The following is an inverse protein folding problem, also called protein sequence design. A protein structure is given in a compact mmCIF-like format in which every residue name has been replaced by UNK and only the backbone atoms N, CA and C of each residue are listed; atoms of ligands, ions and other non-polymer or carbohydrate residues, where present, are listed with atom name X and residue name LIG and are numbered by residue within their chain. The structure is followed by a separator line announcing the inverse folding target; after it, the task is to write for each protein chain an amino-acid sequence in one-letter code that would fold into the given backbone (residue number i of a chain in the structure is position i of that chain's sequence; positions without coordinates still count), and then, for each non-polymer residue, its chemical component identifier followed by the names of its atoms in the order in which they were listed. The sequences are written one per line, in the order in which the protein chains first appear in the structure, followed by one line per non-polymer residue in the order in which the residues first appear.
data_IF_793671522930
#
_entry.id   IF_793671522930
#
_cell.length_a   1.000
_cell.length_b   1.000
_cell.length_c   1.000
_cell.angle_alpha   90.00
_cell.angle_beta   90.00
_cell.angle_gamma   90.00
#
_symmetry.space_group_name_H-M   'P 1'
#
loop_
_entity.id
_entity.type
_entity.pdbx_description
1 polymer ?
#
# COMPACT_ATOMS: atom_id res chain seq x y z
N UNK A 1 -6.40 -5.79 -28.68
CA UNK A 1 -4.90 -5.86 -28.15
C UNK A 1 -5.26 -5.48 -27.13
N UNK A 2 -5.45 -5.95 -25.65
CA UNK A 2 -5.48 -5.94 -24.47
C UNK A 2 -4.47 -5.55 -23.86
N UNK A 3 -4.91 -4.25 -22.92
CA UNK A 3 -4.02 -3.76 -21.77
C UNK A 3 -3.67 -4.97 -21.22
N UNK A 4 -1.92 -5.24 -21.10
CA UNK A 4 -1.53 -6.14 -20.07
C UNK A 4 -1.56 -5.24 -18.56
N UNK A 5 -3.03 -5.37 -18.24
CA UNK A 5 -2.94 -4.77 -16.58
C UNK A 5 -2.07 -6.08 -15.89
N UNK A 6 -1.08 -5.76 -15.09
CA UNK A 6 -0.20 -6.13 -14.25
C UNK A 6 -1.48 -6.98 -13.29
N UNK A 7 -1.14 -8.15 -12.89
CA UNK A 7 -2.52 -8.84 -11.84
C UNK A 7 -1.97 -8.07 -10.63
N UNK A 8 -3.08 -8.23 -10.00
CA UNK A 8 -2.80 -6.92 -7.82
C UNK A 8 -2.08 -8.35 -7.27
N UNK A 9 -1.36 -9.48 -7.47
CA UNK A 9 -0.72 -10.09 -6.65
C UNK A 9 1.19 -9.77 -7.34
N UNK A 10 1.33 -8.91 -8.25
CA UNK A 10 2.41 -8.86 -8.63
C UNK A 10 2.70 -7.22 -8.62
N UNK A 11 2.34 -6.14 -7.72
CA UNK A 11 2.47 -5.27 -7.42
C UNK A 11 3.32 -5.24 -5.67
N UNK A 12 4.48 -5.25 -5.58
CA UNK A 12 4.62 -5.04 -4.15
C UNK A 12 4.63 -4.12 -3.32
N UNK A 13 3.84 -3.78 -2.09
CA UNK A 13 3.96 -2.40 -1.51
C UNK A 13 5.83 -2.11 -1.42
N UNK A 14 5.60 -0.69 -2.05
CA UNK A 14 6.90 -0.40 -2.09
C UNK A 14 7.37 0.63 -1.37
N UNK A 15 7.78 -0.27 0.37
CA UNK A 15 8.46 -0.22 1.55
C UNK A 15 8.42 -1.59 2.06
N UNK A 16 8.43 -3.08 1.69
CA UNK A 16 8.73 -3.77 2.73
C UNK A 16 8.66 -5.02 1.76
N UNK A 17 10.08 -5.44 0.74
CA UNK A 17 10.52 -6.01 -0.11
C UNK A 17 10.82 -7.53 0.55
N UNK A 18 10.14 -8.47 1.33
CA UNK A 18 10.34 -9.20 1.74
C UNK A 18 8.94 -10.30 1.60
N UNK A 19 8.85 -11.18 1.58
CA UNK A 19 7.47 -12.11 1.54
C UNK A 19 6.76 -12.38 2.79
N UNK A 20 5.64 -12.14 2.84
CA UNK A 20 4.48 -12.70 4.20
C UNK A 20 3.79 -13.81 4.23
N UNK A 21 3.62 -14.85 4.93
CA UNK A 21 2.36 -15.36 5.08
C UNK A 21 1.44 -14.41 5.75
N UNK A 22 0.14 -14.48 4.96
CA UNK A 22 -0.61 -13.70 4.96
C UNK A 22 -1.97 -14.71 5.36
N UNK A 23 -2.88 -14.61 6.35
CA UNK A 23 -4.24 -14.94 6.42
C UNK A 23 -5.19 -13.87 7.14
N UNK A 24 -6.51 -13.83 6.63
CA UNK A 24 -7.31 -13.32 7.29
C UNK A 24 -8.97 -13.48 6.97
N UNK A 25 -9.70 -12.94 7.64
CA UNK A 25 -11.11 -13.32 7.47
C UNK A 25 -11.73 -11.31 8.08
N UNK A 26 -13.07 -11.68 6.97
CA UNK A 26 -13.65 -10.15 7.31
C UNK A 26 -15.10 -11.02 7.53
N UNK A 27 -15.89 -10.37 8.47
CA UNK A 27 -17.52 -10.12 8.67
C UNK A 27 -17.96 -8.76 8.46
N UNK A 28 -18.86 -8.67 8.02
CA UNK A 28 -19.82 -7.59 7.28
C UNK A 28 -20.43 -6.48 8.16
N UNK A 29 -20.31 -7.07 9.54
CA UNK A 29 -21.04 -6.76 10.89
C UNK A 29 -19.93 -6.47 12.10
N UNK A 30 -19.99 -5.39 13.29
CA UNK A 30 -19.68 -5.46 14.25
C UNK A 30 -19.96 -6.76 14.95
N UNK A 31 -19.00 -7.55 15.70
CA UNK A 31 -18.62 -8.09 16.75
C UNK A 31 -18.27 -8.06 17.91
N UNK A 32 -19.32 -9.39 19.14
CA UNK A 32 -18.62 -8.97 19.98
C UNK A 32 -17.00 -9.01 20.61
N UNK A 33 -16.37 -8.85 21.03
CA UNK A 33 -14.99 -8.30 21.40
C UNK A 33 -14.40 -9.52 21.85
N UNK A 34 -15.09 -10.98 22.45
CA UNK A 34 -14.87 -11.77 23.16
C UNK A 34 -14.37 -13.03 22.26
N UNK A 35 -15.76 -12.86 20.95
CA UNK A 35 -14.88 -13.24 19.72
C UNK A 35 -13.89 -13.02 18.61
N UNK A 36 -13.36 -11.74 19.16
CA UNK A 36 -12.58 -10.97 18.44
C UNK A 36 -11.24 -11.85 19.03
N UNK A 37 -11.16 -11.48 20.40
CA UNK A 37 -10.03 -11.44 21.32
C UNK A 37 -9.17 -13.46 21.01
N UNK A 38 -10.65 -14.07 21.11
CA UNK A 38 -10.62 -15.64 20.61
C UNK A 38 -9.71 -16.15 19.00
N UNK A 39 -9.85 -15.68 18.17
CA UNK A 39 -8.98 -15.33 17.13
C UNK A 39 -7.76 -14.71 17.14
N UNK A 40 -8.06 -13.55 17.63
CA UNK A 40 -5.99 -12.78 17.82
C UNK A 40 -5.19 -13.86 18.79
N UNK A 41 -5.62 -14.33 19.78
CA UNK A 41 -5.27 -15.43 20.71
C UNK A 41 -4.64 -16.90 19.70
N UNK A 42 -5.76 -16.94 19.31
CA UNK A 42 -5.35 -18.11 18.39
C UNK A 42 -4.27 -17.80 17.28
N UNK A 43 -4.57 -16.45 16.27
CA UNK A 43 -3.64 -15.97 15.71
C UNK A 43 -1.83 -16.09 16.66
N UNK A 44 -1.70 -15.49 17.59
CA UNK A 44 -0.66 -15.31 18.14
C UNK A 44 -0.15 -16.58 18.50
N UNK A 45 -1.06 -17.55 19.14
CA UNK A 45 -0.33 -18.95 18.95
C UNK A 45 0.10 -19.58 17.70
N UNK A 46 -0.31 -19.40 16.49
CA UNK A 46 -0.40 -19.49 15.12
C UNK A 46 1.21 -19.36 14.90
N UNK A 47 1.27 -18.41 14.57
CA UNK A 47 2.29 -17.58 14.56
C UNK A 47 3.52 -17.98 15.00
N UNK A 48 3.69 -17.77 16.37
CA UNK A 48 4.57 -17.85 17.32
C UNK A 48 5.15 -19.64 17.31
N UNK A 49 4.45 -20.50 16.56
CA UNK A 49 4.69 -21.69 16.49
C UNK A 49 5.65 -21.90 15.13
N UNK A 50 4.97 -20.88 14.51
CA UNK A 50 6.44 -20.64 12.96
C UNK A 50 7.44 -20.34 13.22
N UNK A 51 7.59 -19.09 14.11
CA UNK A 51 8.62 -18.37 14.15
C UNK A 51 9.91 -19.04 14.68
N UNK A 52 10.62 -18.71 14.12
CA UNK A 52 12.75 -19.52 13.93
C UNK A 52 13.60 -18.38 14.64
N UNK A 53 13.24 -17.37 14.92
CA UNK A 53 13.76 -16.21 15.62
C UNK A 53 13.35 -16.08 16.81
N UNK A 54 13.93 -15.39 18.21
CA UNK A 54 13.72 -14.71 18.84
C UNK A 54 13.13 -13.36 19.13
N UNK A 55 11.78 -13.24 19.31
CA UNK A 55 10.86 -11.97 19.34
C UNK A 55 10.71 -11.58 20.53
N UNK A 56 10.26 -10.61 20.90
CA UNK A 56 9.55 -9.48 21.55
C UNK A 56 7.92 -8.89 21.34
N UNK A 57 7.10 -9.20 21.95
CA UNK A 57 5.85 -8.50 21.50
C UNK A 57 5.14 -7.14 21.81
N UNK A 58 4.49 -6.53 21.51
CA UNK A 58 4.46 -5.67 21.62
C UNK A 58 2.44 -5.30 21.39
N UNK A 59 1.58 -5.15 22.23
CA UNK A 59 0.28 -4.83 22.77
C UNK A 59 -0.02 -3.47 22.74
N UNK A 60 -0.79 -3.14 20.82
CA UNK A 60 -1.63 -1.56 20.16
C UNK A 60 -2.66 -2.07 20.33
N UNK A 61 -3.55 -0.96 21.35
CA UNK A 61 -5.01 -1.21 21.54
C UNK A 61 -5.89 0.09 21.36
N UNK A 62 -6.23 0.80 20.07
CA UNK A 62 -7.22 1.71 20.20
C UNK A 62 -8.48 1.49 20.22
N UNK A 63 -9.83 2.31 21.22
CA UNK A 63 -10.99 2.33 21.19
C UNK A 63 -11.27 3.92 20.70
N UNK A 64 -12.49 4.20 20.06
CA UNK A 64 -13.22 5.56 19.59
C UNK A 64 -12.81 6.45 21.20
N UNK A 65 -13.01 6.68 21.94
CA UNK A 65 -12.49 7.41 22.98
C UNK A 65 -11.73 7.80 23.21
N UNK A 66 -10.16 7.43 22.81
CA UNK A 66 -8.81 7.57 22.76
C UNK A 66 -8.62 9.09 22.21
N UNK A 67 -8.11 10.24 22.91
CA UNK A 67 -7.84 11.69 22.65
C UNK A 67 -6.71 11.39 22.03
N UNK A 68 -6.16 10.93 20.92
CA UNK A 68 -4.52 11.03 20.71
C UNK A 68 -3.96 12.58 20.74
N UNK A 69 -4.51 13.56 21.34
CA UNK A 69 -3.86 14.69 21.72
C UNK A 69 -4.01 15.14 23.38
N UNK A 70 -4.45 13.88 23.75
CA UNK A 70 -4.48 13.75 25.12
C UNK A 70 -3.17 13.49 26.37
N UNK A 71 -3.15 13.69 27.19
CA UNK A 71 -1.55 13.63 27.74
C UNK A 71 -1.52 11.93 28.12
N UNK A 72 -2.93 11.69 28.60
CA UNK A 72 -2.82 10.30 28.95
C UNK A 72 -2.84 9.14 27.61
N UNK A 73 -2.54 9.50 26.39
CA UNK A 73 -2.64 9.31 24.91
C UNK A 73 -1.67 7.83 25.08
N UNK A 74 -2.00 6.52 26.11
CA UNK A 74 -1.11 5.31 25.58
C UNK A 74 -1.84 4.51 25.29
N UNK A 75 -2.22 4.22 24.31
CA UNK A 75 -2.16 2.98 23.42
C UNK A 75 -1.19 1.89 23.01
N UNK A 76 -0.14 1.64 23.65
CA UNK A 76 0.78 0.86 23.25
C UNK A 76 1.28 0.17 24.75
N UNK A 77 1.66 -0.67 25.06
CA UNK A 77 1.72 -1.82 25.93
C UNK A 77 3.29 -2.65 25.62
N UNK A 78 4.27 -3.30 26.26
CA UNK A 78 4.99 -4.08 26.04
C UNK A 78 5.02 -5.91 26.52
N UNK A 79 5.03 -6.43 25.56
CA UNK A 79 4.41 -8.08 25.65
C UNK A 79 3.20 -7.82 25.10
N UNK A 80 2.58 -9.54 25.17
CA UNK A 80 1.07 -9.29 25.28
C UNK A 80 0.47 -9.04 26.23
N UNK A 81 -0.76 -8.11 26.35
CA UNK A 81 -1.32 -7.67 27.17
C UNK A 81 -2.67 -7.94 26.99
N UNK A 82 -3.20 -8.96 27.28
CA UNK A 82 -5.04 -9.18 26.85
C UNK A 82 -5.87 -8.47 27.90
N UNK A 83 -5.34 -8.03 29.03
CA UNK A 83 -6.33 -7.31 29.62
C UNK A 83 -6.69 -5.84 29.39
N UNK A 84 -5.38 -5.62 28.45
CA UNK A 84 -5.62 -3.99 27.79
C UNK A 84 -6.19 -4.38 26.34
N UNK A 85 -5.79 -5.11 25.69
CA UNK A 85 -6.80 -5.52 24.57
C UNK A 85 -8.27 -5.75 25.07
N UNK A 86 -8.62 -6.14 26.46
CA UNK A 86 -9.99 -6.21 26.98
C UNK A 86 -10.50 -5.20 27.49
N UNK A 87 -9.71 -3.98 27.46
CA UNK A 87 -10.27 -3.10 28.18
C UNK A 87 -11.41 -2.50 27.55
N UNK A 88 -12.28 -1.85 28.97
CA UNK A 88 -13.18 -0.50 28.17
C UNK A 88 -13.12 0.31 27.29
N UNK A 89 -14.15 0.64 26.62
CA UNK A 89 -13.89 1.38 25.87
C UNK A 89 -14.90 0.57 24.05
N UNK A 90 -15.03 2.07 23.23
CA UNK A 90 -15.62 0.89 21.49
C UNK A 90 -14.34 0.95 21.13
N UNK A 91 -13.72 -0.85 21.02
CA UNK A 91 -12.58 -0.64 20.27
C UNK A 91 -12.67 -0.47 18.45
N UNK A 92 -11.56 0.26 18.36
CA UNK A 92 -11.27 0.57 16.74
C UNK A 92 -10.41 -0.04 15.88
N UNK A 93 -9.12 -0.33 17.02
CA UNK A 93 -8.28 -1.46 16.75
C UNK A 93 -7.38 -2.25 17.69
N UNK A 94 -7.06 -3.40 17.36
CA UNK A 94 -6.11 -4.11 18.16
C UNK A 94 -4.68 -4.83 17.03
N UNK A 95 -3.68 -4.57 17.35
CA UNK A 95 -2.12 -5.13 16.79
C UNK A 95 -1.37 -5.62 18.14
N UNK A 96 -1.15 -6.79 17.73
CA UNK A 96 -0.06 -7.48 18.30
C UNK A 96 0.90 -7.75 17.02
N UNK A 97 2.24 -6.62 17.67
CA UNK A 97 3.59 -7.01 16.73
C UNK A 97 4.25 -7.91 17.21
N UNK A 98 4.77 -8.59 16.65
CA UNK A 98 5.98 -9.13 16.88
C UNK A 98 7.53 -8.68 16.50
N UNK A 99 8.44 -8.64 17.24
CA UNK A 99 10.15 -7.84 16.45
C UNK A 99 11.20 -8.85 16.79
N UNK A 100 11.84 -8.63 15.87
CA UNK A 100 13.30 -9.95 16.17
C UNK A 100 13.80 -8.76 17.64
N UNK A 101 13.76 -9.51 18.66
CA UNK A 101 14.70 -8.95 20.05
C UNK A 101 15.91 -8.16 19.79
N UNK A 102 17.04 -9.08 18.71
CA UNK A 102 18.02 -8.45 18.37
C UNK A 102 17.72 -6.97 17.83
N UNK A 103 16.82 -6.61 17.13
CA UNK A 103 16.79 -5.72 16.45
C UNK A 103 15.63 -4.64 16.99
N UNK A 104 14.83 -4.76 18.24
CA UNK A 104 14.12 -3.98 19.11
C UNK A 104 14.55 -2.54 18.96
N UNK A 105 15.69 -2.54 18.62
CA UNK A 105 16.13 -0.48 18.90
C UNK A 105 16.75 -0.25 17.51
N UNK A 106 16.32 -0.52 16.88
CA UNK A 106 16.43 -0.96 15.01
C UNK A 106 15.14 -0.38 14.44
N UNK A 107 14.34 0.06 14.92
CA UNK A 107 12.85 -0.12 14.00
C UNK A 107 12.69 0.01 12.53
N UNK A 108 13.56 0.82 11.61
CA UNK A 108 13.60 0.59 10.69
C UNK A 108 14.73 -0.48 9.96
N UNK A 109 15.13 -1.30 10.41
CA UNK A 109 15.82 -2.34 10.16
C UNK A 109 14.81 -3.18 8.93
N UNK A 110 15.05 -3.57 7.79
CA UNK A 110 14.08 -4.25 7.09
C UNK A 110 13.59 -5.89 7.93
N UNK A 111 15.00 -6.37 8.75
CA UNK A 111 14.26 -7.53 9.23
C UNK A 111 13.81 -6.99 11.02
N UNK A 112 13.48 -6.17 11.04
CA UNK A 112 12.84 -5.59 12.12
C UNK A 112 11.57 -6.63 12.68
N UNK A 113 10.33 -5.92 11.98
CA UNK A 113 9.60 -6.62 12.09
C UNK A 113 8.69 -8.07 11.93
N UNK A 114 8.88 -8.72 12.50
CA UNK A 114 8.75 -10.59 12.18
C UNK A 114 6.86 -10.73 12.18
N UNK A 115 5.91 -10.49 12.78
CA UNK A 115 5.00 -11.01 12.10
C UNK A 115 3.90 -10.16 12.85
N UNK A 116 2.84 -10.24 12.60
CA UNK A 116 1.66 -9.40 13.37
C UNK A 116 0.55 -9.96 13.54
N UNK A 117 -0.20 -9.88 14.43
CA UNK A 117 -1.97 -10.25 14.38
C UNK A 117 -2.64 -8.67 14.63
N UNK A 118 -3.54 -8.69 13.78
CA UNK A 118 -4.26 -7.12 13.85
C UNK A 118 -5.60 -8.09 13.98
N UNK A 119 -6.45 -7.28 14.25
CA UNK A 119 -8.04 -6.44 14.46
C UNK A 119 -8.35 -5.38 14.42
N UNK A 120 -9.25 -4.97 13.05
CA UNK A 120 -9.82 -3.86 12.78
C UNK A 120 -11.24 -3.73 12.77
N UNK A 121 -11.93 -2.93 13.51
CA UNK A 121 -13.66 -2.89 13.97
C UNK A 121 -13.84 -1.72 12.83
N UNK A 122 -15.52 -2.07 12.50
CA UNK A 122 -15.76 -1.03 12.12
C UNK A 122 -16.05 0.40 12.53
N UNK A 123 -16.10 1.62 12.10
CA UNK A 123 -15.82 2.60 12.33
C UNK A 123 -17.41 3.22 12.66
N UNK A 124 -17.51 3.87 13.96
CA UNK A 124 -18.90 4.09 14.02
C UNK A 124 -19.30 5.76 13.92
N UNK A 125 -19.91 5.99 12.54
CA UNK A 125 -20.21 7.55 12.53
C UNK A 125 -21.90 7.53 12.35
N UNK A 126 -21.73 8.28 12.71
CA UNK A 126 -23.54 8.82 13.54
C UNK A 126 -24.11 7.55 14.14
N UNK A 127 -23.79 6.77 14.82
CA UNK A 127 -24.35 5.95 15.43
C UNK A 127 -24.68 4.64 14.55
N UNK A 128 -24.43 4.24 13.31
CA UNK A 128 -23.90 3.52 12.41
C UNK A 128 -22.63 2.93 12.37
N UNK A 129 -22.45 1.33 12.40
CA UNK A 129 -21.12 1.22 11.73
C UNK A 129 -20.74 1.11 10.53
N UNK A 130 -19.73 1.25 10.17
CA UNK A 130 -19.28 1.32 8.59
C UNK A 130 -18.26 0.89 8.54
N UNK A 131 -17.91 0.37 7.39
CA UNK A 131 -17.29 -0.91 7.47
C UNK A 131 -17.11 -2.33 7.57
N UNK A 132 -15.86 -2.83 7.65
CA UNK A 132 -16.44 -4.58 7.89
C UNK A 132 -15.03 -4.81 9.19
N UNK A 133 -15.69 -5.62 10.18
CA UNK A 133 -14.88 -6.52 11.13
C UNK A 133 -13.56 -7.12 10.56
N UNK A 134 -12.62 -7.21 11.15
CA UNK A 134 -11.23 -8.08 9.78
C UNK A 134 -10.77 -8.66 11.44
N UNK A 135 -10.24 -9.62 10.86
CA UNK A 135 -9.11 -10.42 11.94
C UNK A 135 -8.05 -11.31 11.01
N UNK A 136 -6.53 -10.36 11.02
CA UNK A 136 -5.91 -11.21 10.10
C UNK A 136 -4.44 -11.44 11.11
N UNK A 137 -3.30 -12.52 10.54
CA UNK A 137 -2.37 -12.77 11.18
C UNK A 137 -1.44 -12.15 9.40
N UNK A 138 -0.45 -12.14 10.36
CA UNK A 138 0.81 -12.19 9.01
C UNK A 138 2.19 -12.44 9.56
N UNK A 139 3.14 -13.00 8.98
CA UNK A 139 4.42 -13.60 9.31
C UNK A 139 5.64 -13.57 8.12
N UNK A 140 6.91 -12.55 8.22
CA UNK A 140 7.74 -12.92 7.64
C UNK A 140 7.95 -13.93 6.99
N UNK A 141 8.46 -14.64 5.85
CA UNK A 141 9.13 -15.98 5.58
C UNK A 141 10.15 -16.01 6.00
N UNK A 142 11.31 -14.86 5.95
CA UNK A 142 12.79 -14.94 6.46
C UNK A 142 12.69 -15.90 7.94
N UNK A 143 12.07 -15.15 8.34
CA UNK A 143 11.66 -15.53 10.13
C UNK A 143 11.12 -16.90 10.43
N UNK A 144 11.28 -17.78 9.49
CA UNK A 144 10.28 -18.84 10.28
C UNK A 144 11.57 -20.34 10.60
N UNK A 145 10.87 -21.40 10.99
CA UNK A 145 12.09 -22.56 11.47
C UNK A 145 12.36 -22.97 10.20
N UNK A 146 11.85 -22.60 8.68
CA UNK A 146 12.10 -23.58 8.01
C UNK A 146 12.53 -23.34 6.49
N UNK A 147 12.22 -21.47 6.78
CA UNK A 147 12.53 -20.16 5.42
C UNK A 147 11.29 -20.78 4.43
N UNK A 148 11.08 -21.48 3.84
CA UNK A 148 10.21 -21.85 2.59
C UNK A 148 9.45 -23.00 2.47
N UNK A 149 8.98 -23.87 3.87
CA UNK A 149 8.46 -25.23 3.78
C UNK A 149 6.47 -24.79 3.59
N UNK A 150 6.04 -24.69 2.53
CA UNK A 150 4.64 -24.49 2.68
C UNK A 150 3.73 -25.03 2.90
N UNK A 151 3.93 -26.51 2.42
CA UNK A 151 3.03 -27.62 3.33
C UNK A 151 2.67 -27.35 4.57
N UNK A 152 3.92 -27.24 5.69
CA UNK A 152 3.43 -26.78 7.04
C UNK A 152 2.55 -25.75 7.69
N UNK A 153 3.05 -24.66 6.39
CA UNK A 153 2.01 -23.03 6.83
C UNK A 153 0.50 -23.69 6.33
N UNK A 154 0.10 -24.40 5.05
CA UNK A 154 -1.11 -24.39 5.02
C UNK A 154 -2.02 -25.36 6.02
N UNK A 155 -0.92 -26.32 6.53
CA UNK A 155 -1.49 -27.31 7.54
C UNK A 155 -2.21 -26.36 8.52
N UNK A 156 -1.82 -24.94 8.64
CA UNK A 156 -1.81 -24.40 10.51
C UNK A 156 -3.14 -22.73 10.04
N UNK A 157 -2.52 -22.22 8.87
CA UNK A 157 -3.05 -21.16 8.44
C UNK A 157 -4.79 -21.33 7.59
N UNK A 158 -5.01 -22.60 7.44
CA UNK A 158 -6.20 -22.47 6.76
C UNK A 158 -7.01 -22.93 7.89
N UNK A 159 -6.93 -24.23 9.08
CA UNK A 159 -7.58 -24.44 9.72
C UNK A 159 -7.88 -22.99 10.48
N UNK A 160 -6.70 -22.02 11.04
CA UNK A 160 -7.01 -20.48 11.39
C UNK A 160 -8.00 -19.55 11.26
N UNK A 161 -7.97 -20.10 9.80
CA UNK A 161 -8.92 -18.77 9.13
C UNK A 161 -10.32 -19.12 8.87
N UNK A 162 -10.62 -20.67 8.97
CA UNK A 162 -11.63 -20.66 9.18
C UNK A 162 -12.94 -21.05 10.39
N UNK A 163 -11.55 -20.88 11.50
CA UNK A 163 -12.02 -21.08 13.05
C UNK A 163 -12.09 -19.68 13.35
N UNK A 164 -11.16 -18.78 12.63
CA UNK A 164 -11.26 -17.63 13.12
C UNK A 164 -13.27 -16.68 12.11
N UNK A 165 -12.93 -17.40 11.15
CA UNK A 165 -14.18 -16.93 10.58
C UNK A 165 -15.57 -17.41 11.23
N UNK A 166 -15.45 -18.66 11.79
CA UNK A 166 -16.49 -19.39 12.74
C UNK A 166 -16.83 -18.60 13.84
N UNK A 167 -15.82 -17.91 14.45
CA UNK A 167 -15.54 -17.04 15.37
C UNK A 167 -16.13 -15.83 15.28
N UNK A 168 -16.33 -14.73 14.31
CA UNK A 168 -16.50 -13.99 14.02
C UNK A 168 -17.34 -13.92 12.98
N UNK A 169 -18.23 -14.91 12.72
CA UNK A 169 -19.25 -15.06 11.85
C UNK A 169 -18.47 -13.98 10.45
N UNK A 170 -17.76 -14.38 9.82
CA UNK A 170 -17.15 -13.52 8.48
C UNK A 170 -17.65 -14.56 7.40
N UNK A 171 -17.89 -13.84 6.58
CA UNK A 171 -18.60 -14.16 5.13
C UNK A 171 -17.57 -14.48 4.27
N UNK A 172 -16.20 -14.27 4.14
CA UNK A 172 -15.39 -13.73 3.58
C UNK A 172 -13.99 -13.57 3.98
N UNK A 173 -13.08 -14.36 3.31
CA UNK A 173 -11.36 -14.39 3.86
C UNK A 173 -10.47 -15.18 3.06
N UNK A 174 -9.18 -14.96 3.39
CA UNK A 174 -8.35 -15.79 2.13
C UNK A 174 -6.74 -15.62 2.86
N UNK A 175 -6.20 -16.75 2.40
CA UNK A 175 -4.91 -16.77 2.67
C UNK A 175 -3.74 -16.82 1.72
N UNK A 176 -2.68 -16.45 1.33
CA UNK A 176 -1.59 -15.81 0.39
C UNK A 176 -0.23 -16.03 0.47
N UNK A 177 0.43 -16.25 -0.21
CA UNK A 177 2.25 -15.29 0.11
C UNK A 177 1.97 -14.53 -0.13
N UNK A 178 2.32 -12.92 -0.02
CA UNK A 178 2.21 -11.59 -0.08
C UNK A 178 2.76 -10.99 0.23
N UNK A 179 3.02 -9.86 0.14
CA UNK A 179 3.58 -8.49 0.64
C UNK A 179 2.84 -7.76 1.30
N UNK A 180 2.95 -7.93 2.86
CA UNK A 180 1.87 -7.42 3.68
C UNK A 180 1.85 -7.49 5.01
N UNK A 181 1.31 -6.83 5.60
CA UNK A 181 1.30 -6.58 7.51
C UNK A 181 -0.21 -6.78 7.31
N UNK A 182 -0.19 -7.38 8.40
CA UNK A 182 -2.17 -7.66 8.88
C UNK A 182 -2.67 -6.18 9.24
N UNK A 183 -1.98 -5.49 9.63
CA UNK A 183 -2.52 -4.21 9.59
C UNK A 183 -3.21 -3.34 8.54
N UNK A 184 -2.78 -3.62 6.99
CA UNK A 184 -3.24 -3.67 6.18
C UNK A 184 -4.80 -4.48 5.57
N UNK A 185 -5.78 -3.29 6.40
CA UNK A 185 -7.22 -3.30 6.32
C UNK A 185 -7.93 -3.94 4.91
N UNK A 186 -7.09 -3.20 3.90
CA UNK A 186 -7.33 -3.55 2.50
C UNK A 186 -6.90 -4.86 2.03
N UNK A 187 -7.30 -6.24 1.49
CA UNK A 187 -6.92 -7.46 0.44
C UNK A 187 -5.87 -6.31 -0.82
N UNK A 188 -4.79 -7.32 -1.14
CA UNK A 188 -4.29 -6.88 -2.43
C UNK A 188 -5.02 -6.88 -3.46
N UNK A 189 -6.09 -7.09 -3.60
CA UNK A 189 -7.37 -6.43 -4.46
C UNK A 189 -8.02 -5.37 -4.24
N UNK A 190 -8.60 -4.90 -3.48
CA UNK A 190 -8.95 -3.95 -2.78
C UNK A 190 -7.48 -2.48 -3.25
N UNK A 191 -6.66 -2.85 -2.99
CA UNK A 191 -5.49 -1.79 -3.08
C UNK A 191 -5.07 -1.81 -4.35
N UNK A 192 -5.22 -2.77 -5.72
CA UNK A 192 -4.92 -2.71 -6.63
C UNK A 192 -6.14 -2.21 -7.64
N UNK A 193 -7.01 -2.57 -7.12
CA UNK A 193 -8.41 -1.88 -7.39
C UNK A 193 -9.20 -0.94 -7.20
N UNK A 194 -8.10 0.14 -6.13
CA UNK A 194 -8.43 1.24 -5.48
C UNK A 194 -9.85 1.10 -5.00
N UNK A 195 -9.84 -0.35 -4.39
CA UNK A 195 -11.60 0.13 -3.26
C UNK A 195 -10.91 0.41 -2.25
N UNK A 196 -11.75 1.14 -1.50
CA UNK A 196 -11.74 1.47 0.06
C UNK A 196 -12.30 0.36 0.97
N UNK A 197 -10.76 0.30 2.65
CA UNK A 197 -11.13 -0.87 3.30
C UNK A 197 -12.47 -1.12 3.89
N UNK A 198 -13.32 -1.24 2.81
CA UNK A 198 -14.90 -1.47 3.44
C UNK A 198 -15.85 -1.24 2.17
N UNK A 199 -15.71 -2.48 1.64
CA UNK A 199 -16.38 -2.89 0.27
C UNK A 199 -17.44 -3.68 0.92
N UNK A 200 -18.88 -3.21 0.27
CA UNK A 200 -20.40 -2.89 0.54
C UNK A 200 -20.75 -4.52 1.05
N UNK A 201 -21.60 -4.84 2.01
CA UNK A 201 -21.88 -5.74 2.37
C UNK A 201 -22.04 -6.74 1.40
N UNK A 202 -21.81 -8.00 1.17
CA UNK A 202 -21.94 -9.13 0.07
C UNK A 202 -20.63 -8.86 -0.68
N UNK A 203 -19.86 -8.40 -0.77
CA UNK A 203 -18.72 -8.65 -1.88
C UNK A 203 -17.26 -9.24 -0.99
N UNK A 204 -16.91 -10.18 -1.62
CA UNK A 204 -15.66 -10.81 -1.51
C UNK A 204 -14.39 -9.87 -1.08
N UNK A 205 -14.17 -10.11 0.29
CA UNK A 205 -13.29 -9.06 0.76
C UNK A 205 -11.76 -9.20 -0.17
N UNK A 206 -11.04 -10.49 -0.72
CA UNK A 206 -9.71 -10.77 -1.14
C UNK A 206 -9.73 -12.64 -1.72
N UNK A 207 -8.98 -12.69 -2.39
CA UNK A 207 -8.81 -13.89 -2.52
C UNK A 207 -7.05 -14.23 -2.76
N UNK A 208 -6.72 -15.75 -3.01
CA UNK A 208 -5.34 -16.30 -2.94
C UNK A 208 -4.98 -17.29 -2.97
N UNK A 209 -4.04 -18.23 -2.31
CA UNK A 209 -4.09 -19.74 -2.17
C UNK A 209 -5.22 -20.15 -1.62
N UNK A 210 -5.38 -19.72 -0.26
CA UNK A 210 -6.89 -20.16 0.18
C UNK A 210 -8.20 -19.01 0.35
N UNK A 211 -9.51 -19.15 -0.28
CA UNK A 211 -10.22 -18.54 -0.43
C UNK A 211 -11.46 -18.87 0.65
N UNK A 212 -12.29 -17.91 1.16
CA UNK A 212 -13.50 -18.08 1.87
C UNK A 212 -14.96 -17.90 0.98
N UNK A 213 -15.31 -18.53 0.95
CA UNK A 213 -16.33 -17.75 0.07
C UNK A 213 -17.77 -18.00 0.83
N UNK A 214 -19.10 -17.33 1.05
CA UNK A 214 -20.15 -17.58 1.91
C UNK A 214 -21.50 -17.80 0.23
N UNK A 215 -22.22 -17.87 1.12
CA UNK A 215 -23.39 -18.57 -0.06
C UNK A 215 -23.91 -17.23 -1.04
N UNK A 216 -23.91 -15.62 -0.76
CA UNK A 216 -24.14 -14.95 -1.68
C UNK A 216 -22.69 -14.55 -2.39
N UNK A 217 -21.03 -15.09 -2.20
CA UNK A 217 -20.26 -15.24 -3.22
C UNK A 217 -20.33 -16.08 -4.02
N UNK A 218 -20.86 -17.27 -3.54
CA UNK A 218 -21.06 -18.24 -4.32
C UNK A 218 -22.88 -18.13 -5.59
N UNK A 219 -23.33 -17.62 -5.23
CA UNK A 219 -24.87 -17.29 -5.66
C UNK A 219 -24.34 -16.20 -7.40
N UNK A 220 -23.14 -14.72 -6.24
CA UNK A 220 -22.93 -14.32 -7.73
C UNK A 220 -21.64 -15.09 -8.97
N UNK A 221 -21.07 -16.07 -8.21
CA UNK A 221 -20.44 -16.68 -9.37
C UNK A 221 -21.02 -17.87 -10.23
N UNK A 222 -22.41 -18.01 -9.85
CA UNK A 222 -23.10 -19.07 -10.18
C UNK A 222 -23.58 -20.30 -9.85
N UNK A 223 -22.94 -19.97 -8.13
CA UNK A 223 -23.21 -21.25 -7.69
C UNK A 223 -21.73 -22.67 -7.69
N UNK A 224 -21.57 -23.05 -6.95
CA UNK A 224 -20.57 -23.79 -6.21
C UNK A 224 -20.00 -24.63 -7.93
N UNK A 225 -21.15 -25.47 -8.59
CA UNK A 225 -20.60 -26.24 -9.55
C UNK A 225 -20.71 -25.47 -10.96
N UNK A 226 -20.56 -24.36 -10.97
CA UNK A 226 -19.95 -23.07 -11.65
C UNK A 226 -18.69 -22.71 -11.77
N UNK A 227 -18.86 -22.92 -10.22
CA UNK A 227 -17.18 -22.20 -9.79
C UNK A 227 -16.17 -23.74 -10.02
N UNK A 228 -16.65 -24.92 -9.53
CA UNK A 228 -15.96 -26.47 -9.54
C UNK A 228 -15.15 -26.28 -11.15
N UNK A 229 -16.59 -26.24 -12.21
CA UNK A 229 -16.65 -26.24 -13.59
C UNK A 229 -15.38 -25.21 -13.75
N UNK A 230 -15.12 -23.68 -13.79
CA UNK A 230 -14.13 -22.86 -14.03
C UNK A 230 -12.88 -23.42 -13.49
N UNK A 231 -12.60 -24.15 -12.52
CA UNK A 231 -11.48 -24.34 -11.17
C UNK A 231 -10.73 -25.64 -12.16
N UNK A 232 -11.79 -26.43 -12.78
CA UNK A 232 -11.41 -27.78 -13.12
C UNK A 232 -9.76 -27.92 -14.19
N UNK A 233 -10.02 -26.99 -14.81
CA UNK A 233 -8.55 -26.73 -15.25
C UNK A 233 -7.13 -26.09 -14.58
N UNK A 234 -7.45 -25.77 -13.38
CA UNK A 234 -6.50 -25.45 -12.07
C UNK A 234 -5.88 -26.90 -11.60
N UNK A 235 -4.55 -26.85 -11.72
CA UNK A 235 -4.54 -28.52 -10.85
C UNK A 235 -4.21 -28.13 -9.52
N UNK A 236 -4.66 -29.36 -9.03
CA UNK A 236 -4.67 -29.16 -7.14
C UNK A 236 -5.59 -28.36 -6.79
N UNK A 237 -6.87 -27.58 -7.79
CA UNK A 237 -7.62 -26.83 -6.88
C UNK A 237 -8.78 -27.74 -6.13
N UNK A 238 -8.98 -27.29 -4.64
CA UNK A 238 -9.80 -27.83 -4.20
C UNK A 238 -11.50 -27.13 -3.63
N UNK A 239 -12.11 -27.59 -3.40
CA UNK A 239 -13.31 -27.16 -2.68
C UNK A 239 -14.01 -27.51 -1.56
N UNK A 240 -13.71 -27.38 -0.62
CA UNK A 240 -14.45 -27.71 0.74
C UNK A 240 -15.45 -27.04 0.96
N UNK A 241 -16.89 -27.88 1.47
CA UNK A 241 -18.33 -27.70 1.60
C UNK A 241 -17.92 -27.10 2.72
N UNK A 242 -18.57 -26.40 3.94
CA UNK A 242 -18.56 -26.10 5.53
C UNK A 242 -20.05 -26.01 5.74
N UNK A 243 -20.36 -26.14 7.35
CA UNK A 243 -21.17 -25.99 7.86
C UNK A 243 -22.32 -24.44 7.26
N UNK A 244 -23.07 -24.04 6.86
CA UNK A 244 -23.76 -22.83 6.80
C UNK A 244 -23.66 -22.55 5.25
N UNK A 245 -23.45 -23.14 4.39
CA UNK A 245 -23.20 -23.18 2.84
C UNK A 245 -22.05 -22.57 2.24
N UNK A 246 -20.55 -22.46 3.43
CA UNK A 246 -20.01 -22.23 2.97
C UNK A 246 -19.03 -22.64 2.37
N UNK A 247 -17.73 -22.12 1.35
CA UNK A 247 -17.03 -22.75 0.60
C UNK A 247 -15.37 -22.21 1.24
N UNK A 248 -14.65 -23.44 1.29
CA UNK A 248 -13.26 -23.04 1.23
C UNK A 248 -12.54 -23.92 0.00
N UNK A 249 -11.79 -22.93 -0.36
CA UNK A 249 -11.49 -23.13 -1.93
C UNK A 249 -9.66 -22.99 -1.53
N UNK A 250 -9.05 -23.63 -2.21
CA UNK A 250 -7.55 -23.91 -2.19
C UNK A 250 -7.17 -24.56 -3.59
N UNK A 251 -5.98 -23.84 -4.00
CA UNK A 251 -5.00 -23.90 -5.04
C UNK A 251 -4.11 -24.79 -5.03
N UNK A 252 -4.26 -26.00 -4.64
CA UNK A 252 -3.36 -26.60 -4.16
C UNK A 252 -2.77 -27.23 -2.89
N UNK A 253 -2.04 -28.37 -2.23
CA UNK A 253 -1.71 -28.30 -0.96
C UNK A 253 -0.66 -27.81 -0.54
N UNK A 254 0.06 -26.75 -1.40
CA UNK A 254 1.41 -26.54 -0.88
C UNK A 254 1.34 -24.42 -1.64
N UNK A 255 1.07 -23.47 -0.83
CA UNK A 255 0.60 -22.08 -1.36
C UNK A 255 1.97 -21.11 -2.09
N UNK A 256 3.05 -22.38 -1.75
CA UNK A 256 4.72 -21.57 -2.43
C UNK A 256 4.22 -22.35 -4.24
N UNK A 257 3.08 -23.53 -4.57
CA UNK A 257 3.32 -24.03 -5.85
C UNK A 257 2.29 -23.47 -6.28
N UNK A 258 1.50 -22.40 -5.85
CA UNK A 258 0.59 -21.24 -6.50
C UNK A 258 1.02 -20.72 -7.82
N UNK A 259 0.62 -20.64 -8.93
CA UNK A 259 0.85 -20.27 -10.33
C UNK A 259 0.07 -19.13 -10.74
N UNK A 260 0.78 -18.03 -11.15
CA UNK A 260 0.13 -16.64 -11.64
C UNK A 260 -0.83 -16.89 -12.29
N UNK A 261 -1.10 -18.27 -13.44
CA UNK A 261 -1.79 -18.77 -13.90
C UNK A 261 -3.25 -19.19 -13.75
N UNK A 262 -2.99 -19.71 -12.12
CA UNK A 262 -4.36 -20.05 -11.48
C UNK A 262 -5.04 -19.17 -10.45
N UNK A 263 -3.75 -18.03 -10.27
CA UNK A 263 -4.33 -17.13 -9.89
C UNK A 263 -5.00 -16.05 -10.82
N UNK A 264 -4.67 -16.15 -12.18
CA UNK A 264 -5.42 -15.52 -12.90
C UNK A 264 -6.72 -16.22 -13.28
N UNK A 265 -6.94 -17.18 -13.35
CA UNK A 265 -8.37 -18.19 -13.71
C UNK A 265 -9.19 -18.11 -12.68
N UNK A 266 -8.24 -17.92 -11.06
CA UNK A 266 -9.45 -17.27 -9.94
C UNK A 266 -9.88 -16.40 -10.14
N UNK A 267 -9.26 -15.09 -10.24
CA UNK A 267 -9.37 -13.75 -10.46
C UNK A 267 -10.60 -13.72 -11.53
N UNK A 268 -10.65 -14.00 -12.48
CA UNK A 268 -11.67 -14.14 -13.73
C UNK A 268 -12.85 -14.64 -13.15
N UNK A 269 -12.55 -16.27 -12.63
CA UNK A 269 -13.77 -16.81 -12.05
C UNK A 269 -14.59 -15.96 -10.27
N UNK A 270 -13.66 -15.44 -9.73
CA UNK A 270 -14.33 -14.43 -8.76
C UNK A 270 -14.80 -13.29 -9.25
N UNK A 271 -14.77 -12.69 -10.24
CA UNK A 271 -15.09 -10.82 -10.24
C UNK A 271 -16.22 -11.12 -10.80
N UNK A 272 -17.50 -11.72 -10.57
CA UNK A 272 -18.79 -11.29 -10.83
C UNK A 272 -19.34 -11.15 -8.93
N UNK A 273 -18.09 -11.55 -8.00
CA UNK A 273 -18.12 -11.63 -6.40
C UNK A 273 -17.07 -10.95 -5.74
N UNK A 274 -16.16 -9.88 -6.56
CA UNK A 274 -15.51 -9.14 -5.75
C UNK A 274 -16.15 -7.85 -6.16
N UNK A 275 -15.34 -6.59 -5.17
CA UNK A 275 -15.90 -5.66 -5.14
C UNK A 275 -15.92 -4.83 -6.54
N UNK A 276 -16.70 -4.82 -7.49
CA UNK A 276 -16.88 -3.88 -8.62
C UNK A 276 -15.60 -2.65 -8.27
N UNK A 277 -14.23 -2.35 -8.89
CA UNK A 277 -13.72 -0.96 -8.67
C UNK A 277 -14.51 0.00 -8.61
N UNK A 278 -14.97 0.35 -7.88
CA UNK A 278 -15.21 1.79 -7.71
C UNK A 278 -14.41 2.73 -8.45
N UNK A 279 -13.97 2.62 -9.87
CA UNK A 279 -13.45 3.86 -10.67
C UNK A 279 -15.22 4.40 -11.24
N UNK A 280 -15.63 4.83 -9.79
CA UNK A 280 -16.38 6.12 -10.20
C UNK A 280 -15.30 6.93 -10.50
N UNK A 281 -15.15 7.33 -11.61
CA UNK A 281 -14.48 8.77 -11.78
C UNK A 281 -14.44 9.76 -11.35
N UNK A 282 -15.97 9.93 -10.14
CA UNK A 282 -15.76 11.15 -9.48
C UNK A 282 -15.14 11.03 -8.04
N UNK A 283 -15.08 9.65 -7.63
CA UNK A 283 -14.43 9.32 -6.20
C UNK A 283 -12.91 9.37 -6.12
N UNK A 284 -12.03 9.08 -7.46
CA UNK A 284 -10.56 9.88 -7.46
C UNK A 284 -10.67 11.15 -7.56
N UNK A 285 -12.08 11.80 -8.26
CA UNK A 285 -12.15 13.36 -8.20
C UNK A 285 -12.79 14.06 -6.64
N UNK A 286 -12.35 13.33 -5.52
CA UNK A 286 -13.07 13.14 -4.25
C UNK A 286 -11.93 14.11 -3.50
N UNK A 287 -11.08 14.14 -3.69
CA UNK A 287 -10.07 15.03 -4.01
C UNK A 287 -10.06 16.07 -5.20
N UNK A 288 -11.23 17.12 -4.76
CA UNK A 288 -11.71 18.36 -5.32
C UNK A 288 -10.49 18.42 -6.57
N UNK A 289 -10.48 18.20 -7.63
CA UNK A 289 -10.02 18.68 -8.79
C UNK A 289 -9.76 20.38 -8.79
N UNK A 290 -9.26 20.90 -7.84
CA UNK A 290 -8.83 22.80 -6.99
C UNK A 290 -8.67 23.27 -8.69
N UNK A 291 -9.12 24.48 -8.71
CA UNK A 291 -8.46 25.58 -9.82
C UNK A 291 -6.78 26.16 -8.96
N UNK A 292 -6.13 26.26 -9.69
CA UNK A 292 -5.18 26.96 -9.57
C UNK A 292 -4.90 28.14 -8.39
N UNK A 293 -6.25 28.97 -8.80
CA UNK A 293 -6.71 30.22 -7.74
C UNK A 293 -6.96 29.27 -6.36
N UNK A 294 -8.04 28.14 -6.37
CA UNK A 294 -7.89 27.06 -4.99
C UNK A 294 -6.90 26.72 -4.14
N UNK A 295 -6.20 26.21 -4.88
CA UNK A 295 -4.76 25.67 -4.75
C UNK A 295 -3.91 26.85 -3.53
N UNK A 296 -4.15 27.90 -4.31
CA UNK A 296 -3.17 28.75 -3.72
C UNK A 296 -3.82 29.63 -2.42
N UNK A 297 -4.95 29.27 -2.73
CA UNK A 297 -5.92 29.67 -1.50
C UNK A 297 -5.76 28.62 -0.36
N UNK A 298 -5.61 27.61 -0.89
CA UNK A 298 -5.90 26.32 0.22
C UNK A 298 -4.13 26.10 0.71
N UNK A 299 -2.94 26.15 0.07
CA UNK A 299 -1.81 25.97 0.68
C UNK A 299 -1.39 27.49 1.26
N UNK A 300 -2.29 28.64 1.46
CA UNK A 300 -1.39 29.77 1.87
C UNK A 300 -2.01 29.71 3.11
N UNK A 301 -3.34 29.01 2.95
CA UNK A 301 -4.42 28.91 4.56
C UNK A 301 -3.49 27.70 5.59
N UNK A 302 -3.31 26.65 4.66
CA UNK A 302 -2.00 25.50 5.62
C UNK A 302 -1.22 26.22 5.99
N UNK A 303 0.14 27.28 5.66
CA UNK A 303 0.65 27.80 5.69
C UNK A 303 0.61 28.94 7.04
N UNK A 304 -0.28 29.81 6.95
CA UNK A 304 -0.52 30.94 8.09
C UNK A 304 -1.30 29.87 9.15
N UNK A 305 -1.93 28.56 8.98
CA UNK A 305 -2.33 27.10 9.94
C UNK A 305 -0.92 26.76 10.48
N UNK A 306 0.44 26.78 10.15
CA UNK A 306 1.50 25.80 10.26
C UNK A 306 2.22 27.19 10.86
N UNK A 307 2.16 28.47 10.92
CA UNK A 307 2.56 29.46 11.64
C UNK A 307 2.14 29.51 12.56
N UNK A 308 0.62 29.89 13.19
CA UNK A 308 -0.10 29.86 14.01
C UNK A 308 0.55 28.76 14.94
N UNK A 309 0.70 27.90 14.56
CA UNK A 309 1.07 26.69 15.12
C UNK A 309 2.64 26.55 15.81
N UNK A 310 3.54 27.70 15.51
CA UNK A 310 4.58 27.70 15.48
C UNK A 310 5.68 26.53 15.17
N UNK A 311 4.84 26.21 13.44
CA UNK A 311 5.36 24.80 12.97
C UNK A 311 6.67 25.92 11.95
N UNK A 312 7.92 26.36 11.69
CA UNK A 312 8.34 26.76 10.94
C UNK A 312 9.20 26.11 9.69
N UNK A 313 9.49 24.59 10.28
CA UNK A 313 10.24 23.94 10.25
C UNK A 313 9.82 22.39 9.82
N UNK A 314 10.19 22.27 8.79
CA UNK A 314 9.43 20.20 7.93
C UNK A 314 11.10 20.01 7.83
N UNK A 315 10.38 18.39 7.23
CA UNK A 315 11.43 17.07 7.19
C UNK A 315 12.77 17.84 6.02
N UNK A 316 12.19 18.75 5.23
CA UNK A 316 13.70 18.72 4.05
C UNK A 316 13.40 20.63 4.02
N UNK A 317 13.20 21.17 5.56
CA UNK A 317 13.76 22.63 5.52
C UNK A 317 12.75 23.78 5.57
N UNK A 318 12.77 24.75 5.50
CA UNK A 318 11.24 25.49 6.27
C UNK A 318 10.04 25.63 5.49
N UNK A 319 9.09 25.28 6.61
CA UNK A 319 7.50 25.29 5.90
C UNK A 319 7.30 26.58 5.49
N UNK A 320 6.53 26.31 4.05
CA UNK A 320 6.23 27.04 3.13
C UNK A 320 6.85 26.99 1.89
N UNK A 321 8.04 26.11 1.87
CA UNK A 321 8.72 26.18 0.60
C UNK A 321 7.90 26.05 -0.43
N UNK A 322 7.14 25.50 -0.50
CA UNK A 322 6.74 25.41 -1.76
C UNK A 322 5.30 26.04 -1.96
N UNK A 323 4.99 26.62 -1.26
CA UNK A 323 4.18 28.11 -1.53
C UNK A 323 5.08 29.37 -2.44
N UNK A 324 6.08 29.09 -1.90
CA UNK A 324 7.10 29.91 -2.43
C UNK A 324 7.67 29.73 -3.72
N UNK A 325 7.17 28.20 -4.72
CA UNK A 325 7.59 27.78 -5.99
C UNK A 325 6.10 27.57 -6.77
N UNK A 326 4.87 28.00 -6.01
CA UNK A 326 3.64 27.54 -6.51
C UNK A 326 3.55 27.78 -8.06
N UNK A 327 4.07 28.91 -7.93
CA UNK A 327 3.33 30.04 -9.44
C UNK A 327 4.43 29.25 -10.65
N UNK A 328 5.88 28.80 -10.35
CA UNK A 328 6.40 28.24 -11.21
C UNK A 328 5.62 26.75 -11.52
N UNK A 329 5.15 26.00 -10.74
CA UNK A 329 4.51 24.82 -10.70
C UNK A 329 3.25 24.56 -11.69
N UNK A 330 2.66 25.52 -11.26
CA UNK A 330 1.19 25.79 -11.55
C UNK A 330 0.56 25.85 -13.40
N UNK A 331 1.62 26.52 -14.13
CA UNK A 331 2.27 26.42 -15.00
C UNK A 331 1.85 24.78 -15.98
N UNK A 332 2.80 24.02 -15.68
CA UNK A 332 3.12 23.06 -15.87
C UNK A 332 2.45 21.78 -15.15
N UNK A 333 1.63 22.35 -14.34
CA UNK A 333 0.58 21.32 -13.46
C UNK A 333 -0.32 20.04 -14.20
N UNK A 334 -0.19 18.88 -14.22
CA UNK A 334 -1.10 17.95 -14.75
C UNK A 334 -2.51 17.71 -13.51
N UNK A 335 -1.88 18.14 -12.21
CA UNK A 335 -2.77 17.15 -11.39
C UNK A 335 -2.82 18.43 -10.20
N UNK A 336 -4.40 18.53 -9.75
CA UNK A 336 -4.11 19.91 -8.41
C UNK A 336 -4.84 18.68 -7.33
N UNK A 337 -4.55 18.59 -6.33
CA UNK A 337 -4.71 18.12 -4.70
C UNK A 337 -5.23 19.10 -4.46
N UNK A 338 -6.16 18.56 -2.86
CA UNK A 338 -5.64 19.53 -1.74
C UNK A 338 -4.35 19.54 -0.95
N UNK A 339 -3.60 18.82 -0.93
CA UNK A 339 -2.73 19.09 -0.26
C UNK A 339 -1.36 18.44 -1.31
N UNK A 340 -1.25 18.54 -2.69
CA UNK A 340 -0.51 18.12 -3.68
C UNK A 340 -0.29 18.20 -4.91
N UNK A 341 0.18 18.96 -5.78
CA UNK A 341 0.33 18.71 -7.25
C UNK A 341 1.57 18.17 -7.85
N UNK A 342 0.88 17.68 -8.87
CA UNK A 342 1.57 16.69 -9.81
C UNK A 342 1.48 17.39 -11.04
N UNK A 343 2.88 17.45 -12.22
CA UNK A 343 3.64 18.44 -12.84
C UNK A 343 4.02 17.27 -13.96
N UNK A 344 4.49 18.08 -15.21
CA UNK A 344 4.84 17.43 -16.28
C UNK A 344 5.56 18.75 -16.97
N UNK A 345 6.94 18.52 -17.63
CA UNK A 345 7.07 19.44 -18.84
C UNK A 345 8.35 20.50 -18.03
N UNK A 346 8.34 20.90 -16.68
CA UNK A 346 9.06 21.57 -15.98
C UNK A 346 10.74 21.95 -16.90
N UNK A 347 10.61 23.11 -16.90
CA UNK A 347 12.17 23.14 -17.74
C UNK A 347 12.96 24.59 -18.01
N UNK A 348 14.12 24.60 -18.62
CA UNK A 348 14.82 26.06 -18.85
C UNK A 348 14.39 27.26 -17.32
N UNK A 349 13.51 28.14 -17.66
CA UNK A 349 13.70 29.51 -16.67
C UNK A 349 12.87 28.88 -14.72
N UNK A 350 12.04 27.54 -15.57
CA UNK A 350 10.77 27.39 -14.76
C UNK A 350 12.24 26.39 -13.47
N UNK A 351 12.68 25.72 -14.02
CA UNK A 351 14.13 25.05 -13.27
C UNK A 351 14.94 26.13 -12.99
N UNK A 352 15.42 26.72 -13.33
CA UNK A 352 16.02 27.84 -12.90
C UNK A 352 15.82 28.69 -11.92
N UNK A 353 14.76 29.12 -11.22
CA UNK A 353 13.57 29.45 -10.20
C UNK A 353 13.60 29.09 -8.99
N UNK A 354 12.99 27.45 -9.42
CA UNK A 354 12.92 26.64 -8.85
C UNK A 354 14.30 26.42 -7.87
N UNK A 355 15.21 26.12 -7.96
CA UNK A 355 16.26 25.90 -8.09
C UNK A 355 17.36 27.29 -6.96
N UNK A 356 16.70 28.36 -7.57
CA UNK A 356 17.33 29.54 -6.62
C UNK A 356 16.44 29.59 -5.42
N UNK A 357 14.66 29.52 -5.51
CA UNK A 357 13.97 29.47 -4.20
C UNK A 357 13.94 28.42 -3.42
N UNK A 358 14.41 27.38 -3.58
CA UNK A 358 13.79 26.23 -2.49
C UNK A 358 15.22 26.01 -1.59
N UNK A 359 15.20 25.44 -0.16
CA UNK A 359 16.05 25.67 0.22
C UNK A 359 17.09 24.05 0.29
N UNK A 360 18.30 24.43 0.63
CA UNK A 360 19.24 22.99 0.17
C UNK A 360 18.84 22.05 1.04
N UNK A 361 18.18 21.64 1.74
CA UNK A 361 17.59 20.20 2.77
C UNK A 361 16.96 19.65 1.59
N UNK A 362 15.91 20.40 0.66
CA UNK A 362 14.83 20.21 -0.03
C UNK A 362 15.84 19.66 -1.41
N UNK A 363 16.31 21.02 -1.85
CA UNK A 363 17.41 20.12 -3.24
C UNK A 363 18.67 19.27 -3.15
N UNK A 364 18.66 19.22 -2.14
CA UNK A 364 19.82 18.01 -1.87
C UNK A 364 19.46 16.47 -1.41
N UNK A 365 18.43 16.40 -0.70
CA UNK A 365 17.55 15.53 -0.42
C UNK A 365 17.39 14.34 -1.24
N UNK A 366 17.40 12.89 -1.63
CA UNK A 366 17.70 11.89 -2.13
C UNK A 366 16.05 11.51 -1.72
N UNK A 367 15.26 11.67 -2.44
CA UNK A 367 14.10 10.84 -2.15
C UNK A 367 13.66 9.81 -3.08
N UNK A 368 13.85 8.67 -2.62
CA UNK A 368 13.47 7.33 -3.67
C UNK A 368 14.81 7.41 -4.34
N UNK A 369 15.05 6.41 -5.62
CA UNK A 369 16.12 5.69 -6.23
C UNK A 369 16.68 6.81 -7.09
N UNK A 370 15.95 8.44 -7.60
CA UNK A 370 15.90 9.23 -8.51
C UNK A 370 17.33 10.20 -7.91
N UNK A 371 17.39 10.97 -8.82
CA UNK A 371 18.46 12.04 -8.87
C UNK A 371 18.56 13.01 -7.66
N UNK A 372 19.42 13.99 -7.23
CA UNK A 372 18.66 14.64 -6.02
C UNK A 372 17.73 16.07 -7.01
N UNK A 373 16.95 16.94 -6.24
CA UNK A 373 16.20 17.68 -7.32
C UNK A 373 17.55 18.96 -7.97
N UNK A 374 18.48 19.14 -7.38
CA UNK A 374 19.31 19.99 -7.46
C UNK A 374 19.92 19.97 -8.92
N UNK A 375 20.28 18.32 -9.29
CA UNK A 375 20.76 17.69 -10.31
C UNK A 375 19.69 17.99 -11.10
N UNK A 376 18.53 17.33 -11.03
CA UNK A 376 17.21 17.14 -12.69
C UNK A 376 16.72 18.70 -12.74
N UNK A 377 17.09 19.68 -11.99
CA UNK A 377 16.69 21.37 -12.39
C UNK A 377 18.15 21.56 -12.68
N UNK A 378 19.41 21.72 -12.26
CA UNK A 378 20.31 22.16 -12.98
C UNK A 378 20.67 21.22 -14.60
N UNK A 379 20.37 20.26 -14.81
CA UNK A 379 20.16 19.58 -15.95
C UNK A 379 19.00 20.25 -16.71
N UNK A 380 17.31 20.75 -16.30
CA UNK A 380 16.81 21.09 -17.38
C UNK A 380 16.76 22.69 -17.50
N UNK A 381 17.47 23.36 -16.47
CA UNK A 381 18.05 24.88 -17.09
C UNK A 381 18.99 25.10 -17.80
N UNK A 382 19.68 23.95 -17.90
CA UNK A 382 21.23 23.72 -19.08
C UNK A 382 20.52 23.22 -20.47
N UNK A 383 19.69 22.22 -20.52
CA UNK A 383 19.45 21.67 -21.57
C UNK A 383 17.92 22.01 -21.87
N UNK A 384 17.65 22.44 -23.24
CA UNK A 384 16.19 22.75 -23.76
C UNK A 384 15.14 21.53 -23.88
N UNK A 385 16.37 20.64 -23.83
CA UNK A 385 15.76 19.25 -24.60
C UNK A 385 15.33 18.12 -23.12
N UNK A 386 15.77 18.79 -22.19
CA UNK A 386 15.68 18.21 -21.14
C UNK A 386 14.21 18.81 -20.31
N UNK A 387 13.25 17.79 -20.50
CA UNK A 387 12.25 18.29 -19.04
C UNK A 387 11.71 17.20 -18.14
N UNK A 388 11.13 17.94 -16.58
CA UNK A 388 11.03 17.35 -15.73
C UNK A 388 9.27 17.20 -15.22
N UNK A 389 9.27 15.77 -14.76
CA UNK A 389 7.85 15.47 -14.12
C UNK A 389 8.02 15.20 -13.05
N UNK A 390 7.05 14.71 -11.96
CA UNK A 390 6.67 14.64 -10.45
C UNK A 390 5.84 15.66 -9.75
N UNK A 391 6.12 15.75 -8.14
CA UNK A 391 5.04 16.34 -7.62
C UNK A 391 5.68 17.31 -6.78
N UNK A 392 4.23 17.93 -6.01
CA UNK A 392 4.90 18.81 -4.97
C UNK A 392 4.13 18.49 -3.82
N UNK A 393 4.49 18.63 -2.56
CA UNK A 393 3.53 17.97 -1.64
C UNK A 393 3.83 19.52 -0.45
N UNK A 394 2.05 19.97 -0.25
CA UNK A 394 2.02 21.22 0.40
C UNK A 394 2.17 21.84 1.96
N UNK A 395 2.34 22.67 2.52
CA UNK A 395 2.65 23.36 3.51
C UNK A 395 1.84 22.31 5.01
N UNK A 396 0.67 21.73 4.91
CA UNK A 396 0.06 21.32 5.70
C UNK A 396 0.68 19.90 6.43
N UNK A 397 1.96 19.36 5.45
CA UNK A 397 2.48 18.24 5.69
C UNK A 397 3.68 18.53 6.51
N UNK A 398 4.29 17.50 7.17
CA UNK A 398 5.66 17.85 7.98
C UNK A 398 6.43 17.41 6.82
N UNK A 399 5.99 16.50 5.77
CA UNK A 399 7.31 16.22 4.73
C UNK A 399 7.44 16.81 3.36
N UNK A 400 6.37 17.99 3.87
CA UNK A 400 6.36 19.17 2.60
C UNK A 400 8.19 19.61 1.58
N UNK A 401 7.51 19.02 0.21
CA UNK A 401 8.53 18.99 -0.53
C UNK A 401 8.10 18.80 -1.96
N UNK A 402 9.33 19.50 -3.10
CA UNK A 402 9.55 18.80 -4.39
C UNK A 402 10.36 17.68 -4.53
N UNK A 403 9.58 16.46 -5.47
CA UNK A 403 10.30 15.23 -6.27
C UNK A 403 10.09 15.59 -7.70
N UNK A 404 11.09 14.94 -8.43
CA UNK A 404 11.05 14.48 -9.74
C UNK A 404 11.41 13.36 -9.85
N UNK A 405 10.44 12.28 -10.49
CA UNK A 405 10.45 11.10 -10.70
C UNK A 405 10.61 10.83 -11.96
N UNK A 406 10.53 11.72 -12.68
CA UNK A 406 10.26 11.65 -14.16
C UNK A 406 11.07 12.78 -14.70
N UNK A 407 12.19 12.34 -15.58
CA UNK A 407 12.89 13.23 -16.71
C UNK A 407 12.46 12.32 -18.09
N UNK A 408 12.12 13.68 -19.11
CA UNK A 408 12.05 13.61 -20.68
C UNK A 408 12.82 14.25 -21.60
N UNK A 409 13.17 13.56 -21.89
CA UNK A 409 14.86 14.15 -23.37
C UNK A 409 13.78 13.86 -24.41
N UNK A 410 13.75 15.53 -25.24
CA UNK A 410 13.22 15.15 -26.31
C UNK A 410 13.93 16.10 -27.25
N UNK A 411 13.93 15.76 -28.15
CA UNK A 411 14.94 16.44 -29.53
C UNK A 411 16.33 16.24 -29.23
N UNK A 412 17.09 15.66 -28.72
CA UNK A 412 18.60 15.02 -28.43
C UNK A 412 18.97 14.11 -29.44
N UNK A 413 20.09 14.98 -30.40
CA UNK A 413 20.15 14.06 -31.85
C UNK A 413 20.95 13.07 -31.56
N UNK A 414 21.25 12.60 -30.39
CA UNK A 414 22.09 11.10 -30.03
C UNK A 414 21.21 10.30 -29.35
N UNK A 415 19.99 10.59 -28.61
CA UNK A 415 18.66 9.75 -28.19
C UNK A 415 17.72 9.57 -29.45
N UNK A 416 17.21 10.92 -30.35
CA UNK A 416 16.51 10.58 -31.73
C UNK A 416 17.42 9.44 -32.54
N UNK A 417 18.28 9.34 -32.96
CA UNK A 417 19.42 8.00 -33.62
C UNK A 417 19.39 6.52 -32.94
N UNK A 418 18.93 6.50 -31.34
CA UNK A 418 18.84 5.21 -30.49
C UNK A 418 17.63 4.52 -30.87
N UNK A 419 17.82 2.81 -31.08
CA UNK A 419 17.12 2.23 -31.40
C UNK A 419 15.81 1.92 -30.05
N UNK A 420 14.82 1.65 -30.00
CA UNK A 420 13.95 1.90 -28.86
C UNK A 420 14.49 0.85 -27.72
N UNK A 421 15.58 -0.52 -27.87
CA UNK A 421 15.70 -1.30 -27.09
C UNK A 421 16.89 -1.04 -26.15
N UNK A 422 17.63 0.63 -26.84
CA UNK A 422 18.78 0.74 -26.51
C UNK A 422 19.00 1.42 -24.72
N UNK A 423 17.98 1.12 -24.03
CA UNK A 423 18.52 1.80 -22.55
C UNK A 423 19.50 1.82 -22.14
N UNK A 424 20.35 1.64 -22.31
CA UNK A 424 21.52 1.55 -21.19
C UNK A 424 22.40 2.56 -22.12
N UNK A 425 22.29 3.15 -23.60
CA UNK A 425 22.95 3.87 -24.33
C UNK A 425 21.96 5.52 -23.93
N UNK A 426 20.70 5.25 -23.56
CA UNK A 426 20.25 6.34 -23.67
C UNK A 426 20.10 6.71 -21.77
N UNK A 427 20.11 5.79 -21.25
CA UNK A 427 20.57 6.19 -19.93
C UNK A 427 21.87 7.17 -20.01
N UNK A 428 23.14 6.62 -20.24
CA UNK A 428 24.60 7.03 -20.85
C UNK A 428 24.45 7.99 -20.93
N UNK A 429 23.48 8.60 -22.22
CA UNK A 429 23.28 10.38 -22.58
C UNK A 429 22.58 10.68 -21.62
N UNK A 430 21.73 10.23 -21.00
CA UNK A 430 20.77 11.05 -19.51
C UNK A 430 22.21 11.81 -18.83
N UNK A 431 23.13 11.02 -18.23
CA UNK A 431 24.48 11.28 -17.24
C UNK A 431 25.32 12.14 -18.28
N UNK A 432 25.13 12.16 -19.54
CA UNK A 432 26.35 13.51 -20.37
C UNK A 432 25.06 14.81 -19.97
N UNK A 433 23.73 14.78 -20.15
CA UNK A 433 23.03 16.03 -19.94
C UNK A 433 22.85 16.24 -18.22
N UNK A 434 23.79 15.84 -17.29
CA UNK A 434 23.98 16.31 -16.34
C UNK A 434 23.45 15.66 -14.98
N UNK A 435 22.45 14.79 -15.16
CA UNK A 435 21.43 13.69 -14.34
C UNK A 435 22.61 12.74 -13.85
N UNK A 436 23.56 13.03 -13.18
CA UNK A 436 24.23 12.07 -12.93
C UNK A 436 24.81 11.59 -11.54
N UNK A 437 23.57 12.12 -10.49
CA UNK A 437 23.95 11.41 -8.81
C UNK A 437 22.69 10.87 -8.53
N UNK A 438 22.02 10.05 -9.42
CA UNK A 438 21.25 9.39 -9.14
C UNK A 438 21.60 8.16 -8.65
N UNK A 439 21.36 7.70 -7.38
CA UNK A 439 21.89 6.77 -6.09
C UNK A 439 21.66 5.14 -6.90
N UNK A 440 20.48 4.96 -7.90
CA UNK A 440 19.82 3.79 -8.48
C UNK A 440 19.61 4.28 -10.16
N UNK A 441 19.87 3.42 -10.83
CA UNK A 441 19.25 3.30 -12.23
C UNK A 441 17.66 3.94 -12.45
N UNK A 442 17.39 4.33 -13.42
CA UNK A 442 15.51 4.51 -13.61
C UNK A 442 14.52 3.10 -13.08
N UNK A 443 13.50 3.03 -12.92
CA UNK A 443 12.72 1.77 -12.90
C UNK A 443 12.54 1.46 -14.59
N UNK A 444 11.92 2.88 -15.16
CA UNK A 444 12.04 2.59 -16.36
C UNK A 444 12.59 3.43 -17.42
N UNK A 445 13.06 2.80 -18.33
CA UNK A 445 14.00 3.32 -19.65
C UNK A 445 13.54 3.17 -20.88
N UNK A 446 12.37 4.32 -21.83
CA UNK A 446 11.86 3.81 -23.07
C UNK A 446 11.95 5.12 -23.37
N UNK A 447 11.71 4.35 -25.42
CA UNK A 447 11.22 5.17 -26.27
C UNK A 447 10.09 5.48 -26.48
N UNK A 448 9.62 6.99 -26.74
CA UNK A 448 8.34 7.27 -27.11
C UNK A 448 8.00 8.07 -28.25
N UNK A 449 6.76 8.48 -28.84
CA UNK A 449 6.75 9.36 -29.92
C UNK A 449 7.24 10.61 -29.58
N UNK A 450 7.44 11.09 -28.20
CA UNK A 450 7.68 12.42 -28.03
C UNK A 450 9.12 12.11 -27.64
N UNK A 451 9.89 11.50 -27.37
CA UNK A 451 11.50 11.61 -27.10
C UNK A 451 11.54 10.29 -26.24
N UNK A 452 12.75 10.08 -25.06
CA UNK A 452 12.81 9.07 -24.25
C UNK A 452 12.63 9.79 -23.00
N UNK A 453 12.11 8.76 -21.62
CA UNK A 453 11.55 8.83 -20.92
C UNK A 453 12.34 7.76 -20.01
N UNK A 454 12.83 8.48 -18.55
CA UNK A 454 13.28 7.79 -18.02
C UNK A 454 12.56 7.83 -16.36
N UNK A 455 12.03 7.24 -15.59
CA UNK A 455 11.35 7.23 -14.14
C UNK A 455 11.89 6.79 -13.18
N UNK A 456 12.09 7.03 -12.28
CA UNK A 456 12.07 6.69 -11.00
C UNK A 456 10.86 6.51 -9.95
N UNK A 457 10.73 5.35 -9.07
CA UNK A 457 9.31 5.05 -8.41
C UNK A 457 9.57 5.87 -6.69
#
# INVERSE_FOLDING_TARGET
MTSTERPPWLYPDMGSALPAWYGGVSAPVRVERDGVVAALRAGVELVTSWIGVPVTWTTTAVVAEDDPWGPDFDVMRPGLDWDFVARAGTPSSVTLTAVATQLAAHPTHPYHRVAEVHAAYPAQVEGRDVGRMLVAVSARQWALYTGTDGPWFAAGLGPWVLAAADAIGADSGFANLADGWATYEQSAWERHAGVPAASEPGRLWGYGWGTLLSPPHLAAVGGIEALAAALGEVPGAQLHERVGGQVWLTLGDDPTDVTDEALRTLHATLLPALAVPQFDEATTRAHRATTPAGLRSMWSGALEEARSALRTEGDFGPTGSTVAVLDDLLPVATTLLPDALLFEGLGGPAATRLATALPDGLLDAHVGGGPTLRRALAAAAANRCVTLGGHAIGPARPDERVTVDRVVVQGDAVLDALAPDAAEHALARLVELGVDDAPAPPDEVRATSDGWVFWWD
#
